data_IF_784646812442
#
_entry.id   IF_784646812442
#
_cell.length_a   1.000
_cell.length_b   1.000
_cell.length_c   1.000
_cell.angle_alpha   90.00
_cell.angle_beta   90.00
_cell.angle_gamma   90.00
#
_symmetry.space_group_name_H-M   'P 1'
#
loop_
_entity.id
_entity.type
_entity.pdbx_description
1 polymer ?
#
# COMPACT_ATOMS: atom_id res chain seq x y z
N UNK A 1 21.05 -0.36 2.23
CA UNK A 1 21.18 -0.23 0.29
C UNK A 1 22.62 -0.35 0.03
N UNK A 2 23.30 1.06 0.13
CA UNK A 2 25.02 1.37 0.00
C UNK A 2 25.77 0.34 -0.21
N UNK A 3 25.71 -1.13 0.75
CA UNK A 3 26.68 -1.97 0.61
C UNK A 3 26.19 -2.60 -0.78
N UNK A 4 25.23 -2.46 -1.66
CA UNK A 4 24.94 -3.24 -2.70
C UNK A 4 25.50 -2.13 -3.87
N UNK A 5 25.69 -0.87 -4.15
CA UNK A 5 26.14 -0.45 -4.66
C UNK A 5 27.79 -0.84 -5.11
N UNK A 6 28.35 -1.03 -3.75
CA UNK A 6 29.79 -1.60 -4.36
C UNK A 6 30.38 -2.04 -5.45
N UNK A 7 29.25 -2.99 -6.04
CA UNK A 7 29.34 -4.12 -7.04
C UNK A 7 29.31 -2.75 -8.82
N UNK A 8 29.21 -2.03 -8.79
CA UNK A 8 29.01 -1.12 -9.49
C UNK A 8 28.23 -1.52 -11.05
N UNK A 9 26.99 -1.90 -10.25
CA UNK A 9 25.66 -2.18 -10.78
C UNK A 9 24.48 -2.33 -10.21
N UNK A 10 24.02 -1.25 -11.55
CA UNK A 10 22.43 -0.53 -11.10
C UNK A 10 21.73 -1.16 -10.03
N UNK A 11 21.65 -0.64 -9.14
CA UNK A 11 20.54 -1.13 -7.90
C UNK A 11 19.13 -0.76 -8.09
N UNK A 12 17.97 -1.49 -7.93
CA UNK A 12 16.68 -1.34 -8.13
C UNK A 12 16.07 -2.28 -6.96
N UNK A 13 15.20 -1.61 -6.40
CA UNK A 13 14.28 -1.76 -5.39
C UNK A 13 13.02 -2.37 -6.13
N UNK A 14 12.36 -3.76 -6.01
CA UNK A 14 11.65 -4.51 -7.16
C UNK A 14 10.34 -3.82 -6.19
N UNK A 15 10.36 -3.81 -4.72
CA UNK A 15 8.79 -4.02 -4.31
C UNK A 15 9.10 -3.10 -2.68
N UNK A 16 8.70 -2.14 -2.67
CA UNK A 16 8.47 -1.41 -1.36
C UNK A 16 6.79 -0.74 -0.64
N UNK A 17 6.84 -0.52 0.37
CA UNK A 17 5.44 0.17 0.30
C UNK A 17 5.10 -0.02 1.96
N UNK A 18 3.99 0.10 2.44
CA UNK A 18 3.56 -0.56 3.79
C UNK A 18 1.81 -0.59 3.66
N UNK A 19 0.89 -1.05 4.38
CA UNK A 19 -0.53 -1.16 4.38
C UNK A 19 -0.84 0.28 5.25
N UNK A 20 -2.50 -0.01 5.08
CA UNK A 20 -3.50 1.35 5.14
C UNK A 20 -3.49 1.58 6.37
N UNK A 21 -2.65 1.76 7.42
CA UNK A 21 -3.18 1.71 8.91
C UNK A 21 -1.80 2.26 9.91
N UNK A 22 -2.34 2.91 10.83
CA UNK A 22 -1.63 3.51 12.23
C UNK A 22 -0.68 2.41 12.79
N UNK A 23 0.71 2.67 12.42
CA UNK A 23 1.37 1.02 12.32
C UNK A 23 1.93 0.19 11.56
N UNK A 24 1.55 0.29 10.23
CA UNK A 24 2.13 -0.31 9.27
C UNK A 24 3.34 -0.39 8.79
N UNK A 25 4.05 0.58 8.91
CA UNK A 25 5.64 0.99 8.55
C UNK A 25 6.36 0.02 9.32
N UNK A 26 5.73 0.02 10.84
CA UNK A 26 6.56 -0.70 11.72
C UNK A 26 6.65 -1.95 11.35
N UNK A 27 5.47 -2.54 11.13
CA UNK A 27 5.28 -4.47 10.78
C UNK A 27 5.90 -4.75 9.18
N UNK A 28 6.44 -3.83 8.57
CA UNK A 28 7.33 -3.92 7.60
C UNK A 28 6.58 -4.99 6.22
N UNK A 29 7.07 -5.65 5.63
CA UNK A 29 6.55 -7.03 4.87
C UNK A 29 5.70 -7.84 5.76
N UNK A 30 5.17 -7.59 7.01
CA UNK A 30 3.96 -8.75 7.10
C UNK A 30 3.04 -7.75 7.97
N UNK A 31 2.97 -6.85 7.33
CA UNK A 31 1.50 -5.10 7.79
C UNK A 31 0.50 -6.03 7.50
N UNK A 32 0.47 -6.81 6.05
CA UNK A 32 -0.73 -7.72 5.99
C UNK A 32 -1.55 -8.64 6.60
N UNK A 33 -0.52 -9.05 7.89
CA UNK A 33 -0.89 -10.15 9.00
C UNK A 33 -2.43 -9.59 9.84
N UNK A 34 -2.83 -8.67 9.84
CA UNK A 34 -3.59 -7.99 10.49
C UNK A 34 -5.07 -8.91 10.14
N UNK A 35 -5.14 -9.55 9.11
CA UNK A 35 -6.72 -10.31 8.94
C UNK A 35 -6.44 -11.45 9.08
N UNK A 36 -7.60 -12.02 10.25
CA UNK A 36 -8.09 -13.43 10.39
C UNK A 36 -8.54 -14.12 9.60
N UNK A 37 -7.92 -14.77 8.79
CA UNK A 37 -8.69 -15.60 8.05
C UNK A 37 -9.41 -17.09 8.26
N UNK A 38 -9.19 -17.21 9.62
CA UNK A 38 -10.31 -18.15 10.12
C UNK A 38 -11.51 -18.13 10.92
N UNK A 39 -11.55 -16.60 10.04
CA UNK A 39 -13.50 -16.03 10.17
C UNK A 39 -13.36 -16.43 9.14
N UNK A 40 -14.95 -16.44 8.92
CA UNK A 40 -16.32 -16.36 7.57
C UNK A 40 -16.50 -15.25 7.59
N UNK A 41 -17.22 -13.72 7.20
CA UNK A 41 -15.98 -13.40 6.76
C UNK A 41 -14.64 -13.67 7.36
N UNK A 42 -13.72 -13.09 6.44
CA UNK A 42 -12.44 -12.89 7.27
C UNK A 42 -12.47 -11.25 7.80
N UNK A 43 -11.86 -11.03 8.99
CA UNK A 43 -11.79 -9.87 9.88
C UNK A 43 -10.72 -8.96 10.27
N UNK A 44 -10.32 -7.87 10.65
CA UNK A 44 -9.47 -7.49 10.84
C UNK A 44 -9.33 -8.08 12.35
N UNK A 45 -8.04 -8.09 12.92
CA UNK A 45 -7.75 -8.11 14.30
C UNK A 45 -7.17 -7.32 14.79
N UNK A 46 -7.73 -6.99 16.14
CA UNK A 46 -7.73 -5.78 16.95
C UNK A 46 -8.23 -4.30 16.67
N UNK A 47 -8.07 -3.61 17.39
CA UNK A 47 -8.49 -1.94 16.98
C UNK A 47 -7.57 -0.98 16.11
N UNK A 48 -7.08 -1.69 14.92
CA UNK A 48 -6.32 -1.18 13.83
C UNK A 48 -6.95 -0.09 13.35
N UNK A 49 -6.63 1.52 13.23
CA UNK A 49 -7.23 2.65 12.90
C UNK A 49 -6.84 2.75 11.46
N UNK A 50 -7.17 2.86 10.57
CA UNK A 50 -7.05 3.42 8.84
C UNK A 50 -6.20 4.79 9.01
N UNK A 51 -5.24 4.97 8.04
CA UNK A 51 -4.86 5.83 7.65
C UNK A 51 -3.87 5.72 6.33
N UNK A 52 -4.64 6.47 4.98
CA UNK A 52 -4.08 6.54 3.96
C UNK A 52 -2.77 7.65 3.98
N UNK A 53 -2.79 8.71 5.09
CA UNK A 53 -1.78 9.39 5.50
C UNK A 53 -0.59 8.65 5.45
N UNK A 54 -0.58 7.47 6.83
CA UNK A 54 0.67 6.75 7.17
C UNK A 54 1.18 6.01 5.85
N UNK A 55 0.19 5.73 5.09
CA UNK A 55 0.71 4.99 3.74
C UNK A 55 1.35 5.89 2.75
N UNK A 56 1.14 6.82 2.63
CA UNK A 56 1.49 7.89 1.69
C UNK A 56 2.74 8.99 1.68
N UNK A 57 2.89 9.17 3.82
CA UNK A 57 4.02 9.59 4.25
C UNK A 57 5.16 9.09 3.72
N UNK A 58 5.19 7.08 4.42
CA UNK A 58 6.13 5.99 3.96
C UNK A 58 6.37 5.97 2.88
N UNK A 59 5.89 6.10 1.64
CA UNK A 59 5.76 5.81 0.12
C UNK A 59 7.03 7.22 0.33
N UNK A 60 6.43 8.28 0.13
CA UNK A 60 7.25 9.65 -0.36
C UNK A 60 8.60 9.51 0.44
N UNK A 61 8.41 9.26 1.79
CA UNK A 61 9.89 9.35 2.42
C UNK A 61 10.99 8.00 1.57
N UNK A 62 10.48 7.49 1.53
CA UNK A 62 11.11 5.92 1.19
C UNK A 62 12.00 6.69 -0.40
N UNK A 63 10.98 6.87 -1.37
CA UNK A 63 11.30 7.34 -2.68
C UNK A 63 12.57 8.32 -2.53
N UNK A 64 12.14 9.67 -1.37
CA UNK A 64 13.48 10.66 -1.22
C UNK A 64 14.32 9.79 -0.95
N UNK A 65 14.62 8.60 0.48
CA UNK A 65 15.56 8.00 0.45
C UNK A 65 16.63 7.10 -1.32
N UNK A 66 15.62 6.56 -1.74
CA UNK A 66 15.97 6.18 -3.06
C UNK A 66 16.74 6.85 -4.23
N UNK A 67 15.77 8.27 -4.42
CA UNK A 67 16.43 9.04 -5.29
C UNK A 67 17.63 9.39 -4.61
N UNK A 68 18.03 9.70 -3.18
CA UNK A 68 19.25 10.32 -2.91
C UNK A 68 20.62 9.40 -2.89
N UNK A 69 19.75 8.29 -3.17
CA UNK A 69 20.99 7.16 -3.21
C UNK A 69 21.21 6.83 -4.77
N UNK A 70 20.52 7.50 -5.46
CA UNK A 70 20.72 7.81 -7.36
C UNK A 70 20.26 5.72 -7.49
N UNK A 71 19.52 5.21 -7.05
CA UNK A 71 18.76 4.19 -7.24
C UNK A 71 18.66 4.32 -8.66
N UNK A 72 18.73 2.93 -9.69
CA UNK A 72 18.24 2.73 -11.02
C UNK A 72 16.54 2.60 -11.24
N UNK A 73 15.79 1.93 -9.96
CA UNK A 73 14.84 1.84 -10.06
C UNK A 73 14.44 1.56 -8.56
N UNK A 74 13.14 2.10 -8.36
CA UNK A 74 11.75 1.52 -7.15
C UNK A 74 10.35 1.23 -7.64
N UNK A 75 9.94 0.16 -7.48
CA UNK A 75 8.40 -0.31 -7.65
C UNK A 75 7.78 -0.45 -6.52
N UNK A 76 7.24 1.04 -6.10
CA UNK A 76 5.75 0.55 -5.22
C UNK A 76 4.79 -0.83 -5.11
N UNK A 77 5.25 -1.63 -4.36
CA UNK A 77 4.30 -2.92 -4.01
C UNK A 77 2.79 -2.05 -3.68
N UNK A 78 1.28 -1.80 -4.20
CA UNK A 78 1.31 -2.02 -5.72
C UNK A 78 0.35 -0.78 -5.51
N UNK A 79 -0.22 -1.59 -7.38
CA UNK A 79 -1.50 -0.76 -7.57
C UNK A 79 -2.78 -1.42 -7.18
N UNK A 80 -2.81 -2.49 -7.04
CA UNK A 80 -4.48 -3.01 -6.78
C UNK A 80 -4.46 -3.97 -6.14
N UNK A 81 -5.13 -4.65 -5.20
CA UNK A 81 -4.75 -5.40 -4.35
C UNK A 81 -7.23 -6.18 -4.27
N UNK A 82 -7.39 -6.63 -5.54
CA UNK A 82 -8.75 -6.96 -5.79
C UNK A 82 -9.55 -7.41 -4.90
N UNK A 83 -8.90 -8.46 -3.94
CA UNK A 83 -9.43 -9.61 -3.01
C UNK A 83 -9.17 -8.55 -1.56
N UNK A 84 -9.29 -7.71 -1.55
CA UNK A 84 -8.77 -6.82 -0.53
C UNK A 84 -9.82 -5.43 -0.13
N UNK A 85 -11.40 -5.70 -0.61
CA UNK A 85 -12.23 -4.37 -0.45
C UNK A 85 -12.29 -3.44 0.18
N UNK A 86 -12.49 -2.17 0.27
CA UNK A 86 -12.79 -1.13 1.20
C UNK A 86 -14.16 -1.01 1.35
N UNK A 87 -14.23 -1.22 2.81
CA UNK A 87 -15.21 -1.08 3.66
C UNK A 87 -15.62 0.15 4.51
N UNK A 88 -15.50 1.09 4.40
CA UNK A 88 -15.79 2.15 5.28
C UNK A 88 -16.98 2.22 6.29
N UNK A 89 -17.97 1.49 5.94
CA UNK A 89 -19.63 1.43 6.86
C UNK A 89 -19.37 0.20 7.43
N UNK A 90 -17.76 -0.59 7.42
CA UNK A 90 -17.75 -1.59 8.30
C UNK A 90 -16.08 -1.95 8.69
N UNK A 91 -15.44 -1.63 9.44
CA UNK A 91 -14.21 -1.42 9.80
C UNK A 91 -13.28 -2.37 9.65
N UNK A 92 -14.28 -3.20 10.16
CA UNK A 92 -13.73 -4.61 11.18
C UNK A 92 -13.35 -5.60 9.50
N UNK A 93 -14.35 -5.26 8.80
CA UNK A 93 -14.39 -5.93 6.96
C UNK A 93 -13.63 -5.10 6.13
N UNK A 94 -13.48 -3.94 6.34
CA UNK A 94 -11.96 -3.30 5.54
C UNK A 94 -10.78 -3.75 5.10
N UNK A 95 -10.95 -4.83 4.37
CA UNK A 95 -9.22 -5.60 3.98
C UNK A 95 -8.50 -4.40 3.48
N UNK A 96 -8.79 -3.75 2.84
CA UNK A 96 -8.29 -2.47 2.07
C UNK A 96 -7.13 -2.00 3.07
N UNK A 97 -7.47 -1.93 4.31
CA UNK A 97 -6.48 -1.55 5.14
C UNK A 97 -5.03 -2.57 5.16
N UNK A 98 -5.42 -3.87 5.17
CA UNK A 98 -4.01 -4.91 5.12
C UNK A 98 -3.79 -4.65 3.64
N UNK A 99 -4.08 -3.70 2.70
CA UNK A 99 -3.01 -3.69 1.39
C UNK A 99 -2.18 -2.77 1.49
N UNK A 100 -1.14 -3.32 0.56
CA UNK A 100 -0.18 -2.54 0.17
C UNK A 100 -0.30 -1.42 -1.32
N UNK A 101 -1.42 -1.90 -1.75
CA UNK A 101 -1.74 -0.98 -2.88
C UNK A 101 -2.23 0.46 -2.57
N UNK A 102 -1.89 1.35 -3.60
CA UNK A 102 -2.00 3.09 -3.59
C UNK A 102 -3.27 2.86 -4.56
N UNK A 103 -3.94 2.06 -4.63
CA UNK A 103 -5.61 2.33 -5.01
C UNK A 103 -6.17 1.34 -3.86
N UNK A 104 -7.98 1.60 -3.97
CA UNK A 104 -8.71 0.84 -2.67
C UNK A 104 -9.88 0.40 -3.91
N UNK A 105 -10.16 -1.05 -3.72
CA UNK A 105 -11.44 -1.70 -4.10
C UNK A 105 -12.63 -1.25 -4.04
N UNK A 106 -13.60 -1.06 -4.93
CA UNK A 106 -14.89 -0.72 -3.90
C UNK A 106 -15.66 -1.44 -5.17
N UNK A 107 -16.55 -2.19 -4.55
CA UNK A 107 -17.93 -2.84 -4.98
C UNK A 107 -18.99 -2.03 -4.86
N UNK A 108 -19.91 -2.08 -6.07
CA UNK A 108 -21.01 -1.23 -5.84
C UNK A 108 -22.22 -1.79 -4.86
N UNK A 109 -22.23 -3.53 -4.34
CA UNK A 109 -22.93 -3.70 -3.99
C UNK A 109 -21.99 -4.73 -2.84
N UNK A 110 -21.63 -4.14 -1.61
CA UNK A 110 -20.44 -5.17 -0.49
C UNK A 110 -20.94 -6.54 -0.28
N UNK A 111 -22.04 -6.80 -0.05
CA UNK A 111 -22.45 -8.28 0.08
C UNK A 111 -22.49 -8.79 -1.21
N UNK A 112 -23.07 -8.73 -2.26
CA UNK A 112 -23.05 -9.49 -3.54
C UNK A 112 -21.85 -10.22 -4.20
N UNK A 113 -21.55 -10.98 -3.70
CA UNK A 113 -20.27 -11.98 -4.39
C UNK A 113 -20.22 -11.57 -6.30
N UNK A 114 -21.23 -11.45 -6.94
CA UNK A 114 -21.45 -11.09 -8.44
C UNK A 114 -21.92 -9.48 -8.52
N UNK A 115 -21.14 -8.82 -7.37
CA UNK A 115 -21.23 -7.24 -7.60
C UNK A 115 -20.08 -6.87 -8.63
N UNK A 116 -20.39 -5.88 -9.72
CA UNK A 116 -19.31 -5.08 -10.53
C UNK A 116 -18.23 -4.38 -9.07
N UNK A 117 -16.93 -3.98 -9.56
CA UNK A 117 -16.39 -3.37 -8.54
C UNK A 117 -15.37 -2.00 -9.76
N UNK A 118 -14.58 -1.01 -9.07
CA UNK A 118 -14.12 0.12 -9.66
C UNK A 118 -13.00 0.12 -8.32
N UNK A 119 -12.00 1.09 -8.84
CA UNK A 119 -10.78 1.13 -8.07
C UNK A 119 -10.77 2.66 -7.71
N UNK A 120 -10.67 3.52 -6.45
CA UNK A 120 -10.51 5.06 -6.45
C UNK A 120 -8.98 4.74 -6.07
N UNK A 121 -8.49 6.05 -6.32
CA UNK A 121 -6.70 6.34 -5.62
C UNK A 121 -7.13 6.39 -4.31
N UNK A 122 -5.69 6.37 -3.06
CA UNK A 122 -5.34 6.61 -2.29
C UNK A 122 -4.98 7.97 -2.17
N UNK A 123 -4.63 8.12 -1.02
CA UNK A 123 -3.69 9.33 -0.61
C UNK A 123 -2.32 9.08 -1.00
N UNK A 124 -1.72 7.99 -1.23
CA UNK A 124 -0.50 7.55 -1.51
C UNK A 124 -0.77 7.24 -3.09
N UNK A 125 -1.76 7.14 -3.65
CA UNK A 125 -1.55 7.24 -5.18
C UNK A 125 -1.42 8.65 -5.71
N UNK A 126 -1.64 9.72 -4.78
CA UNK A 126 -1.79 11.35 -5.25
C UNK A 126 -0.24 11.24 -5.47
N UNK A 127 0.56 10.82 -3.87
CA UNK A 127 1.58 10.95 -3.50
C UNK A 127 2.77 10.37 -4.28
N UNK A 128 2.49 9.63 -4.68
CA UNK A 128 3.56 8.79 -5.83
C UNK A 128 3.73 9.54 -7.11
N UNK A 129 2.10 9.91 -7.85
CA UNK A 129 1.63 10.69 -8.74
C UNK A 129 2.84 11.96 -8.66
N UNK A 130 2.53 12.62 -7.50
CA UNK A 130 3.36 13.90 -7.59
C UNK A 130 4.76 13.71 -7.78
N UNK A 131 5.41 12.77 -6.50
CA UNK A 131 6.69 12.53 -6.87
C UNK A 131 7.18 12.40 -8.09
N UNK A 132 7.10 11.55 -8.61
CA UNK A 132 6.88 11.34 -10.33
C UNK A 132 7.17 12.48 -11.70
N UNK A 133 5.93 13.00 -10.75
CA UNK A 133 5.71 14.36 -11.55
C UNK A 133 6.80 15.42 -11.55
N UNK A 134 7.49 15.43 -10.78
CA UNK A 134 8.58 16.25 -10.50
C UNK A 134 9.83 15.99 -11.17
N UNK A 135 9.95 14.38 -12.02
CA UNK A 135 11.21 14.38 -12.53
C UNK A 135 10.52 14.45 -14.20
N UNK A 136 9.93 14.83 -14.07
CA UNK A 136 9.46 15.54 -15.71
C UNK A 136 9.38 16.76 -16.36
N UNK A 137 10.36 17.69 -15.20
CA UNK A 137 9.81 18.94 -15.64
C UNK A 137 11.13 19.27 -15.78
#
# INVERSE_FOLDING_TARGET
LRKFQRWGKPLAITEFGTCTFVGAPEQGGMGWSIVDHTKTPPEIKGNVVRSERVQAAYLTDLLDVFESMNLHAAMAFEFVTADAPHRPDKPLYDLDMASYAIVKPIKDRPDDPESGWHWEPKEAFHAVARHYGRVGC
#
